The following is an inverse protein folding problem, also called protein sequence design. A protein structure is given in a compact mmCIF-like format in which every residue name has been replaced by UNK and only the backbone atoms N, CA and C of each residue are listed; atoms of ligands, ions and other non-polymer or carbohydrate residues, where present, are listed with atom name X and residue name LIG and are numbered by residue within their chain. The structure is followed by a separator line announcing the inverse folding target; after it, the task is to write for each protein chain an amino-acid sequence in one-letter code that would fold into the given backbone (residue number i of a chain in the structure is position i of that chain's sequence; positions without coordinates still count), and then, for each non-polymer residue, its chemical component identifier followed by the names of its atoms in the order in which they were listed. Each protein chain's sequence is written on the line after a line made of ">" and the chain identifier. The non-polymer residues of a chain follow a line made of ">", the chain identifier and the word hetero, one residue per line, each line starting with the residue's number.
data_IF_419658391737
#
_entry.id   IF_419658391737
#
_cell.length_a   1.000
_cell.length_b   1.000
_cell.length_c   1.000
_cell.angle_alpha   90.00
_cell.angle_beta   90.00
_cell.angle_gamma   90.00
#
_symmetry.space_group_name_H-M   'P 1'
#
loop_
_entity.id
_entity.type
_entity.pdbx_description
1 polymer ?
#
# COMPACT_ATOMS: atom_id res chain seq x y z
N UNK A 1 -12.23 12.03 22.84
CA UNK A 1 -10.90 11.88 22.27
C UNK A 1 -10.96 11.42 21.25
N UNK A 2 -10.47 12.07 20.28
CA UNK A 2 -10.63 11.73 18.97
C UNK A 2 -9.22 11.08 18.03
N UNK A 3 -9.81 9.96 17.86
CA UNK A 3 -8.57 9.22 17.12
C UNK A 3 -8.24 10.01 15.44
N UNK A 4 -7.22 10.44 15.01
CA UNK A 4 -6.77 10.75 13.95
C UNK A 4 -6.22 10.08 13.17
N UNK A 5 -6.81 9.88 11.57
CA UNK A 5 -6.68 9.11 10.78
C UNK A 5 -5.36 8.34 10.91
N UNK A 6 -4.36 8.56 11.89
CA UNK A 6 -3.18 7.78 11.93
C UNK A 6 -3.91 6.38 12.84
N UNK A 7 -4.69 6.60 13.36
CA UNK A 7 -5.56 5.09 14.28
C UNK A 7 -5.75 4.13 13.53
N UNK A 8 -6.19 4.78 12.00
CA UNK A 8 -6.96 3.72 11.14
C UNK A 8 -5.58 3.00 10.34
N UNK A 9 -4.15 3.86 10.53
CA UNK A 9 -3.52 3.15 9.64
C UNK A 9 -2.72 1.51 10.86
N UNK A 10 -2.70 0.63 10.63
CA UNK A 10 -2.01 -0.55 11.03
C UNK A 10 -0.93 -0.43 11.45
N UNK A 11 0.19 0.30 10.75
CA UNK A 11 1.58 0.36 10.45
C UNK A 11 1.59 1.51 11.28
N UNK A 12 0.79 2.20 11.47
CA UNK A 12 0.89 2.99 12.86
C UNK A 12 2.34 4.38 11.93
N UNK A 13 1.96 4.77 10.69
CA UNK A 13 2.70 5.89 10.46
C UNK A 13 1.81 6.03 9.02
N UNK A 14 2.34 7.64 8.48
CA UNK A 14 2.00 8.09 6.94
C UNK A 14 2.91 7.49 6.01
N UNK A 15 2.48 6.65 4.91
CA UNK A 15 3.33 6.28 3.60
C UNK A 15 4.10 7.52 3.09
N UNK A 16 5.58 7.08 3.21
CA UNK A 16 6.59 8.29 2.66
C UNK A 16 6.57 7.51 0.88
N UNK A 17 7.25 8.65 0.43
CA UNK A 17 7.42 8.38 -1.10
C UNK A 17 8.12 6.86 -1.47
N UNK A 18 9.07 6.31 -0.52
CA UNK A 18 9.69 5.28 -0.52
C UNK A 18 9.28 4.05 -0.69
N UNK A 19 7.94 4.36 0.41
CA UNK A 19 6.82 2.63 0.74
C UNK A 19 6.50 2.21 -0.68
N UNK A 20 6.60 3.03 -1.71
CA UNK A 20 5.72 2.73 -3.46
C UNK A 20 6.89 2.15 -4.20
N UNK A 21 8.37 2.34 -3.95
CA UNK A 21 8.71 2.50 -5.03
C UNK A 21 9.13 1.01 -5.42
N UNK A 22 9.14 -0.34 -4.27
CA UNK A 22 9.34 -1.63 -4.62
C UNK A 22 8.02 -2.53 -5.40
N UNK A 23 6.80 -1.35 -5.43
CA UNK A 23 5.68 -1.77 -6.20
C UNK A 23 6.04 -1.47 -7.18
N UNK A 24 6.16 -0.32 -7.26
CA UNK A 24 6.36 0.40 -8.89
C UNK A 24 7.33 -0.92 -9.71
N UNK A 25 8.78 -1.00 -9.07
CA UNK A 25 10.00 -1.55 -9.55
C UNK A 25 8.72 -3.02 -10.14
N UNK A 26 8.00 -3.83 -9.08
CA UNK A 26 7.47 -4.72 -9.29
C UNK A 26 6.50 -4.86 -10.94
N UNK A 27 5.65 -3.99 -11.15
CA UNK A 27 4.63 -3.18 -11.75
C UNK A 27 5.40 -3.11 -13.12
N UNK A 28 6.97 -2.43 -13.14
CA UNK A 28 7.38 -2.67 -14.42
C UNK A 28 8.49 -3.12 -14.76
N UNK A 29 9.04 -4.48 -13.95
CA UNK A 29 9.73 -5.68 -14.58
C UNK A 29 8.61 -6.65 -14.78
N UNK A 30 9.81 -7.76 -15.32
CA UNK A 30 8.60 -8.89 -16.13
C UNK A 30 8.53 -9.48 -15.22
N UNK A 31 8.66 -9.19 -13.39
CA UNK A 31 8.22 -10.55 -12.60
C UNK A 31 6.91 -9.89 -12.73
N UNK A 32 6.15 -9.23 -13.07
CA UNK A 32 4.62 -8.90 -13.30
C UNK A 32 3.95 -9.30 -14.82
N UNK A 33 5.04 -10.02 -15.88
CA UNK A 33 4.69 -10.15 -17.26
C UNK A 33 3.33 -10.69 -16.95
N UNK A 34 2.69 -11.55 -16.06
CA UNK A 34 1.52 -12.51 -16.34
C UNK A 34 0.14 -11.41 -15.18
N UNK A 35 0.84 -10.63 -14.87
CA UNK A 35 -0.02 -10.10 -13.66
C UNK A 35 -0.91 -8.41 -14.68
N UNK A 36 -2.45 -8.80 -14.95
CA UNK A 36 -3.08 -7.58 -15.96
C UNK A 36 -4.19 -7.20 -14.91
N UNK A 37 -4.93 -6.47 -15.18
CA UNK A 37 -5.91 -5.76 -14.66
C UNK A 37 -5.84 -5.72 -12.72
N UNK A 38 -5.07 -5.81 -12.39
CA UNK A 38 -4.87 -6.00 -11.00
C UNK A 38 -4.59 -4.64 -9.97
N UNK A 39 -4.72 -4.21 -8.92
CA UNK A 39 -4.17 -3.24 -8.25
C UNK A 39 -3.85 -3.63 -6.90
N UNK A 40 -2.59 -2.76 -6.92
CA UNK A 40 -1.44 -3.33 -5.92
C UNK A 40 -1.72 -2.33 -5.01
N UNK A 41 -2.36 -2.35 -3.90
CA UNK A 41 -2.62 -1.57 -2.25
C UNK A 41 -1.56 -1.57 -1.74
N UNK A 42 -0.64 -0.48 -1.48
CA UNK A 42 -0.09 0.17 -0.69
C UNK A 42 -0.44 0.96 0.26
N UNK A 43 -0.80 0.86 1.42
CA UNK A 43 -1.32 1.45 2.36
C UNK A 43 -1.40 1.33 3.62
N UNK A 44 -0.14 0.86 4.43
CA UNK A 44 0.22 0.34 5.13
C UNK A 44 -0.99 -0.50 6.34
N UNK A 45 -1.66 -0.96 5.55
CA UNK A 45 -2.76 -2.00 5.90
C UNK A 45 -3.73 -1.65 6.41
N UNK A 46 -4.60 0.21 5.94
CA UNK A 46 -5.50 1.10 6.02
C UNK A 46 -6.76 -0.08 5.16
N UNK A 47 -6.37 -0.69 3.98
CA UNK A 47 -8.04 -1.34 3.43
C UNK A 47 -8.41 -2.44 3.85
N UNK A 48 -6.84 -3.22 4.60
CA UNK A 48 -7.62 -4.95 5.33
C UNK A 48 -8.26 -4.41 6.43
N UNK A 49 -8.05 -3.12 7.61
CA UNK A 49 -9.11 -2.96 7.99
C UNK A 49 -10.59 -2.80 7.75
N UNK A 50 -11.12 -2.51 6.79
CA UNK A 50 -12.29 -2.21 6.53
C UNK A 50 -12.71 -3.32 5.69
N UNK A 51 -12.46 -4.65 6.37
CA UNK A 51 -12.58 -6.26 5.49
C UNK A 51 -13.42 -6.89 7.11
#
# INVERSE_FOLDING_TARGET
>A
KGGGFLEHIPLGRYGQPEDIVGGIIYLVSDASSYVTGQTLVIDGGLTSKLA
#
